data_IF_553877666809
#
_entry.id   IF_553877666809
#
_cell.length_a   1.000
_cell.length_b   1.000
_cell.length_c   1.000
_cell.angle_alpha   90.00
_cell.angle_beta   90.00
_cell.angle_gamma   90.00
#
_symmetry.space_group_name_H-M   'P 1'
#
loop_
_entity.id
_entity.type
_entity.pdbx_description
1 polymer ?
#
# COMPACT_ATOMS: atom_id res chain seq x y z
N UNK A 1 -9.91 -18.19 10.57
CA UNK A 1 -8.35 -18.06 10.54
C UNK A 1 -9.00 -16.62 10.14
N UNK A 2 -7.54 -16.13 10.32
CA UNK A 2 -7.50 -14.43 10.19
C UNK A 2 -6.62 -13.86 9.49
N UNK A 3 -6.85 -13.12 8.32
CA UNK A 3 -6.18 -13.28 6.60
C UNK A 3 -5.41 -12.21 7.07
N UNK A 4 -3.78 -12.27 6.81
CA UNK A 4 -2.96 -10.78 7.35
C UNK A 4 -2.90 -10.55 5.76
N UNK A 5 -3.12 -9.00 5.52
CA UNK A 5 -3.17 -8.68 4.47
C UNK A 5 -1.61 -7.44 4.48
N UNK A 6 -0.82 -7.63 3.68
CA UNK A 6 0.73 -6.82 3.66
C UNK A 6 0.48 -5.76 2.78
N UNK A 7 0.88 -4.49 3.70
CA UNK A 7 1.01 -3.05 2.41
C UNK A 7 2.35 -2.88 2.37
N UNK A 8 2.44 -2.69 0.87
CA UNK A 8 3.80 -1.86 0.91
C UNK A 8 3.23 0.11 0.96
N UNK A 9 3.74 1.10 1.53
CA UNK A 9 3.14 2.19 1.76
C UNK A 9 4.88 2.91 1.07
N UNK A 10 4.26 3.74 -0.75
CA UNK A 10 4.66 4.53 -0.69
C UNK A 10 4.70 5.57 -0.68
N UNK A 11 5.63 6.39 0.06
CA UNK A 11 4.92 8.23 0.69
C UNK A 11 4.50 7.94 2.04
N UNK A 12 5.28 8.90 2.56
CA UNK A 12 5.19 9.11 4.18
C UNK A 12 4.66 10.24 4.82
N UNK A 13 4.42 10.52 3.46
CA UNK A 13 3.71 12.54 3.69
C UNK A 13 2.73 12.27 4.46
N UNK A 14 1.35 13.10 4.42
CA UNK A 14 0.21 13.78 4.76
C UNK A 14 -0.89 12.38 5.16
N UNK A 15 -0.78 11.50 4.23
CA UNK A 15 -2.00 10.88 3.74
C UNK A 15 -1.15 8.72 4.01
N UNK A 16 0.10 8.95 3.97
CA UNK A 16 0.59 7.51 4.65
C UNK A 16 0.43 7.49 6.00
N UNK A 17 0.98 8.24 6.11
CA UNK A 17 1.36 8.67 7.91
C UNK A 17 0.08 8.89 8.60
N UNK A 18 -1.15 9.15 7.88
CA UNK A 18 -2.69 9.38 8.54
C UNK A 18 -3.05 7.97 8.67
N UNK A 19 -3.26 7.35 7.25
CA UNK A 19 -3.39 5.74 6.96
C UNK A 19 -2.34 4.48 7.98
N UNK A 20 -1.31 4.57 8.54
CA UNK A 20 -0.73 3.99 9.03
C UNK A 20 -1.45 4.23 10.92
N UNK A 21 -1.72 5.52 11.25
CA UNK A 21 -2.11 6.00 12.39
C UNK A 21 -3.36 5.47 12.88
N UNK A 22 -3.98 5.63 11.50
CA UNK A 22 -5.74 4.85 11.26
C UNK A 22 -5.62 3.15 11.56
N UNK A 23 -4.88 3.01 10.88
CA UNK A 23 -4.67 1.05 10.95
C UNK A 23 -4.21 0.59 12.37
N UNK A 24 -3.51 1.34 12.98
CA UNK A 24 -3.17 1.03 14.26
C UNK A 24 -4.08 1.32 15.33
N UNK A 25 -4.62 3.02 15.32
CA UNK A 25 -5.89 2.84 16.03
C UNK A 25 -6.93 1.62 16.23
N UNK A 26 -7.60 1.02 14.97
CA UNK A 26 -8.31 0.42 14.58
C UNK A 26 -7.45 -1.21 14.51
N UNK A 27 -6.33 -1.42 15.04
CA UNK A 27 -6.01 -2.76 14.82
C UNK A 27 -6.58 -3.67 15.39
N UNK A 28 -7.55 -3.56 16.86
CA UNK A 28 -7.88 -4.54 17.60
C UNK A 28 -9.23 -5.09 17.03
N UNK A 29 -10.54 -3.62 16.56
CA UNK A 29 -11.32 -4.24 16.43
C UNK A 29 -11.30 -4.57 14.49
N UNK A 30 -10.41 -4.84 13.49
CA UNK A 30 -9.64 -5.41 12.37
C UNK A 30 -9.64 -6.69 12.83
N UNK A 31 -8.80 -7.05 13.58
CA UNK A 31 -8.40 -8.35 14.33
C UNK A 31 -9.81 -9.54 14.66
N UNK A 32 -10.41 -8.67 15.71
CA UNK A 32 -11.48 -9.26 16.25
C UNK A 32 -12.66 -9.39 15.43
N UNK A 33 -13.11 -8.47 14.77
CA UNK A 33 -14.60 -8.32 14.32
C UNK A 33 -14.22 -8.38 12.85
N UNK A 34 -13.47 -8.16 12.09
CA UNK A 34 -13.38 -8.41 10.64
C UNK A 34 -12.26 -9.42 10.32
N UNK A 35 -11.31 -10.35 11.49
CA UNK A 35 -10.55 -11.42 11.28
C UNK A 35 -9.74 -11.07 10.15
N UNK A 36 -9.01 -9.35 10.37
CA UNK A 36 -7.94 -8.97 9.38
C UNK A 36 -7.14 -8.51 9.97
N UNK A 37 -5.33 -8.85 9.96
CA UNK A 37 -4.37 -8.77 10.53
C UNK A 37 -3.45 -7.84 9.44
N UNK A 38 -3.80 -6.51 9.22
CA UNK A 38 -3.53 -5.32 8.70
C UNK A 38 -1.52 -5.06 9.18
N UNK A 39 -0.71 -5.08 8.15
CA UNK A 39 0.57 -4.48 8.35
C UNK A 39 0.88 -3.94 7.25
N UNK A 40 2.31 -2.94 7.48
CA UNK A 40 3.17 -2.39 6.50
C UNK A 40 4.20 -3.48 6.95
N UNK A 41 4.91 -4.27 6.41
CA UNK A 41 6.11 -4.82 6.05
C UNK A 41 6.81 -3.66 5.17
N UNK A 42 6.96 -3.32 4.67
CA UNK A 42 7.57 -2.00 3.91
C UNK A 42 6.97 -0.50 3.82
N UNK A 43 7.70 0.39 4.17
CA UNK A 43 7.26 1.71 4.69
C UNK A 43 8.51 2.66 3.57
N UNK A 44 8.17 3.51 2.31
CA UNK A 44 8.96 4.32 1.81
C UNK A 44 8.89 5.56 1.39
N UNK A 45 10.09 6.13 1.45
CA UNK A 45 10.21 7.70 1.12
C UNK A 45 10.43 7.95 -0.33
N UNK A 46 11.06 9.24 -0.98
CA UNK A 46 11.74 9.60 -1.74
C UNK A 46 13.31 8.83 -1.48
N UNK A 47 13.96 8.77 -0.87
CA UNK A 47 15.10 8.26 -0.40
C UNK A 47 15.07 7.20 0.25
N UNK A 48 14.34 6.49 0.96
CA UNK A 48 14.68 5.61 1.87
C UNK A 48 13.55 4.69 2.21
N UNK A 49 13.62 3.07 2.24
CA UNK A 49 12.71 2.59 2.18
C UNK A 49 13.09 1.64 3.90
N UNK A 50 11.93 1.27 4.98
CA UNK A 50 12.08 0.41 5.84
C UNK A 50 11.27 -1.05 5.56
N UNK A 51 12.04 -1.73 6.07
CA UNK A 51 11.14 -3.22 5.72
C UNK A 51 11.39 -3.73 7.54
N UNK A 52 10.39 -4.25 7.97
CA UNK A 52 9.78 -4.79 9.14
C UNK A 52 10.92 -6.08 9.29
N UNK A 53 11.15 -6.21 10.61
CA UNK A 53 12.12 -6.98 10.90
C UNK A 53 11.16 -7.99 12.47
N UNK A 54 11.77 -9.13 12.27
CA UNK A 54 10.85 -10.19 13.10
C UNK A 54 11.21 -9.70 14.54
N UNK A 55 10.53 -9.64 15.72
CA UNK A 55 10.69 -9.41 17.07
C UNK A 55 11.08 -7.45 17.11
N UNK A 56 10.52 -6.63 16.33
CA UNK A 56 10.90 -5.44 16.66
C UNK A 56 9.50 -4.63 16.96
N UNK A 57 9.31 -4.52 17.81
CA UNK A 57 8.01 -3.55 18.22
C UNK A 57 7.38 -2.32 17.67
N UNK A 58 6.68 -2.42 16.87
CA UNK A 58 6.07 -1.12 16.23
C UNK A 58 5.76 -0.18 16.44
N UNK A 59 7.00 0.70 16.11
CA UNK A 59 6.90 1.79 16.40
C UNK A 59 7.85 2.21 15.08
N UNK A 60 6.82 2.55 13.78
CA UNK A 60 7.31 2.85 12.34
C UNK A 60 7.72 4.36 12.62
N UNK A 61 7.59 5.52 13.14
CA UNK A 61 8.33 6.20 12.93
C UNK A 61 9.50 6.55 13.85
N UNK A 62 10.05 5.42 14.85
CA UNK A 62 11.37 5.68 15.22
C UNK A 62 12.14 4.67 14.40
N UNK A 63 11.67 3.44 14.15
CA UNK A 63 12.22 2.77 13.18
C UNK A 63 12.39 2.71 11.53
N UNK A 64 12.34 3.65 11.20
CA UNK A 64 11.94 4.65 9.78
C UNK A 64 13.04 5.01 9.92
N UNK A 65 13.13 6.40 11.21
CA UNK A 65 14.47 6.63 10.95
C UNK A 65 15.18 6.30 11.20
N UNK A 66 15.81 5.21 11.78
CA UNK A 66 16.95 4.31 12.27
C UNK A 66 17.13 2.86 11.39
N UNK A 67 16.42 2.70 10.63
CA UNK A 67 16.70 1.64 9.92
C UNK A 67 16.67 1.73 8.52
N UNK A 68 15.99 2.66 7.88
CA UNK A 68 15.44 3.07 6.85
C UNK A 68 17.23 3.16 5.75
N UNK A 69 16.73 1.99 4.49
CA UNK A 69 18.15 1.71 3.78
C UNK A 69 17.48 2.33 2.35
N UNK A 70 18.89 2.70 1.27
CA UNK A 70 18.36 3.61 0.54
C UNK A 70 16.84 2.95 -0.71
N UNK A 71 16.32 3.40 -0.60
CA UNK A 71 14.93 3.23 -1.79
C UNK A 71 15.24 2.62 -3.24
N UNK A 72 14.85 1.48 -3.42
CA UNK A 72 15.25 0.61 -4.89
C UNK A 72 13.98 -0.27 -4.98
N UNK A 73 13.23 -0.32 -5.97
CA UNK A 73 11.95 -0.86 -6.20
C UNK A 73 12.42 -2.50 -6.44
N UNK A 74 13.37 -2.95 -6.87
CA UNK A 74 14.10 -3.95 -6.57
C UNK A 74 14.04 -5.10 -5.70
N UNK A 75 14.47 -4.03 -4.28
CA UNK A 75 14.72 -4.55 -3.14
C UNK A 75 13.47 -4.98 -2.53
N UNK A 76 12.43 -4.21 -2.70
CA UNK A 76 11.16 -4.02 -2.55
C UNK A 76 10.53 -6.01 -2.68
N UNK A 77 10.43 -5.50 -4.42
CA UNK A 77 10.12 -7.22 -4.81
C UNK A 77 10.80 -8.12 -4.46
N UNK A 78 12.24 -8.52 -4.38
CA UNK A 78 13.22 -8.91 -3.50
C UNK A 78 12.85 -9.36 -1.91
N UNK A 79 12.62 -8.35 -1.81
CA UNK A 79 11.89 -8.92 0.26
C UNK A 79 10.66 -9.56 0.00
N UNK A 80 9.70 -8.68 -0.57
CA UNK A 80 8.25 -9.38 -0.56
C UNK A 80 8.41 -11.53 -1.30
N UNK A 81 9.30 -11.34 -2.22
CA UNK A 81 9.61 -12.72 -2.97
C UNK A 81 10.15 -13.80 -1.22
N UNK A 82 11.44 -13.40 -1.02
CA UNK A 82 12.57 -13.69 -0.02
C UNK A 82 11.07 -14.33 1.15
N UNK A 83 10.58 -13.71 1.54
CA UNK A 83 9.02 -13.45 2.78
C UNK A 83 8.13 -14.64 2.93
N UNK A 84 8.23 -14.68 0.60
CA UNK A 84 6.59 -15.48 0.47
C UNK A 84 5.35 -14.58 0.78
N UNK A 85 5.58 -13.46 0.80
CA UNK A 85 4.09 -12.61 1.20
C UNK A 85 3.33 -12.59 0.11
N UNK A 86 1.70 -12.77 0.75
CA UNK A 86 0.38 -12.98 -0.25
C UNK A 86 -0.20 -12.03 0.42
N UNK A 87 -1.66 -11.72 -0.21
CA UNK A 87 -2.20 -10.41 0.08
C UNK A 87 -1.75 -9.08 -0.32
N UNK A 88 -1.03 -8.77 -1.22
CA UNK A 88 -0.46 -7.39 -1.38
C UNK A 88 -0.84 -6.18 -1.64
N UNK A 89 -1.00 -5.40 -1.10
CA UNK A 89 -1.48 -4.42 -1.55
C UNK A 89 -0.51 -3.26 -1.30
N UNK A 90 0.31 -2.48 -2.66
CA UNK A 90 0.99 -1.45 -2.97
C UNK A 90 -0.07 -0.39 -3.28
N UNK A 91 0.29 1.08 -1.45
CA UNK A 91 -0.38 2.03 -1.63
C UNK A 91 0.71 3.46 -2.11
N UNK A 92 0.14 4.00 -3.14
CA UNK A 92 1.13 5.09 -3.60
C UNK A 92 0.51 6.16 -2.84
N UNK A 93 0.92 6.54 -2.15
CA UNK A 93 0.74 7.90 -1.65
C UNK A 93 1.66 8.70 -1.59
N UNK A 94 2.38 9.10 -2.82
CA UNK A 94 3.62 9.54 -2.93
C UNK A 94 2.93 11.10 -4.00
N UNK A 95 3.83 11.89 -4.51
CA UNK A 95 3.86 12.88 -5.54
C UNK A 95 4.81 12.29 -6.57
N UNK A 96 5.56 11.23 -6.71
CA UNK A 96 6.53 11.29 -7.51
C UNK A 96 5.58 10.52 -9.19
N UNK A 97 6.31 11.83 -10.40
CA UNK A 97 5.46 11.15 -11.65
C UNK A 97 6.69 9.48 -11.72
N UNK A 98 7.43 9.07 -11.71
CA UNK A 98 8.01 7.91 -11.82
C UNK A 98 7.52 6.56 -11.11
N UNK A 99 6.68 6.47 -10.59
CA UNK A 99 6.42 5.48 -9.09
C UNK A 99 5.24 4.57 -10.50
N UNK A 100 4.17 5.57 -10.60
CA UNK A 100 3.30 5.03 -12.21
C UNK A 100 4.20 3.92 -13.10
N UNK A 101 5.45 4.65 -13.42
CA UNK A 101 5.92 3.15 -14.11
C UNK A 101 5.88 1.85 -13.46
N UNK A 102 6.10 1.89 -12.81
CA UNK A 102 6.53 0.36 -11.82
C UNK A 102 5.19 -0.18 -10.99
N UNK A 103 3.20 0.41 -11.97
CA UNK A 103 2.57 -0.54 -11.69
C UNK A 103 2.37 -1.64 -12.45
N UNK A 104 2.96 -1.77 -13.37
CA UNK A 104 2.40 -2.85 -13.91
C UNK A 104 3.54 -4.25 -13.43
N UNK A 105 4.63 -4.05 -12.70
CA UNK A 105 5.37 -4.69 -12.55
C UNK A 105 5.21 -5.16 -10.80
N UNK A 106 4.52 -4.01 -10.53
CA UNK A 106 3.80 -4.62 -9.02
C UNK A 106 2.31 -5.52 -9.40
N UNK A 107 1.67 -4.86 -10.08
CA UNK A 107 0.88 -6.30 -10.67
C UNK A 107 1.05 -7.61 -10.71
N UNK A 108 2.13 -7.63 -11.67
CA UNK A 108 2.51 -8.79 -12.28
C UNK A 108 3.14 -9.97 -11.05
N UNK A 109 3.60 -8.80 -10.15
CA UNK A 109 4.17 -9.42 -8.82
C UNK A 109 3.17 -9.79 -7.88
N UNK A 110 2.12 -9.65 -8.29
CA UNK A 110 0.19 -9.92 -7.26
C UNK A 110 0.11 -8.95 -6.53
N UNK A 111 0.70 -7.51 -6.54
CA UNK A 111 0.11 -6.47 -5.78
C UNK A 111 -1.27 -6.05 -6.11
N UNK A 112 -2.32 -5.90 -5.58
CA UNK A 112 -2.97 -4.38 -5.59
C UNK A 112 -2.98 -3.43 -5.71
N UNK A 113 -2.85 -2.31 -6.24
CA UNK A 113 -2.56 -1.01 -6.39
C UNK A 113 -3.85 0.02 -5.91
N UNK A 114 -3.61 0.65 -4.82
CA UNK A 114 -4.95 1.40 -4.37
C UNK A 114 -3.48 2.98 -4.63
N UNK A 115 -3.95 4.19 -5.18
CA UNK A 115 -3.07 5.57 -5.07
C UNK A 115 -3.94 6.72 -5.06
N UNK A 116 -3.30 7.77 -4.34
CA UNK A 116 -3.44 9.20 -3.93
C UNK A 116 -3.01 10.25 -4.62
N UNK A 117 -1.95 9.72 -5.93
CA UNK A 117 -1.24 10.12 -6.44
C UNK A 117 -1.87 11.24 -7.40
N UNK A 118 -1.84 12.43 -7.44
CA UNK A 118 -2.34 13.57 -8.50
C UNK A 118 -1.55 13.64 -9.34
N UNK A 119 -0.26 12.93 -9.94
CA UNK A 119 0.34 12.83 -10.88
C UNK A 119 -0.29 11.89 -12.37
N UNK A 120 -0.95 11.24 -11.47
CA UNK A 120 -1.60 9.99 -12.31
C UNK A 120 -2.29 11.00 -13.38
N UNK A 121 -3.22 12.10 -13.03
CA UNK A 121 -3.88 12.57 -13.80
C UNK A 121 -3.24 13.51 -15.23
N UNK A 122 -2.08 13.69 -15.02
CA UNK A 122 -0.76 14.07 -15.88
C UNK A 122 -0.49 12.58 -16.87
N UNK A 123 -0.99 11.83 -16.84
CA UNK A 123 -0.65 10.36 -17.66
C UNK A 123 -1.79 10.21 -18.56
N UNK A 124 -1.60 9.54 -20.16
CA UNK A 124 -2.24 9.75 -20.77
C UNK A 124 -3.54 8.52 -20.45
N UNK A 125 -4.92 8.67 -20.75
CA UNK A 125 -6.09 7.91 -20.38
C UNK A 125 -5.77 5.89 -20.73
N UNK A 126 -4.78 6.28 -21.77
CA UNK A 126 -4.80 5.01 -22.01
C UNK A 126 -3.71 4.32 -20.95
N UNK A 127 -2.78 4.62 -19.95
CA UNK A 127 -1.91 4.23 -18.66
C UNK A 127 -2.88 4.00 -17.79
N UNK A 128 -3.90 4.88 -17.78
CA UNK A 128 -5.14 3.97 -16.32
C UNK A 128 -6.13 2.76 -17.06
N UNK A 129 -6.33 2.42 -17.87
CA UNK A 129 -6.87 1.72 -19.07
C UNK A 129 -5.92 0.13 -18.64
N UNK A 130 -4.66 0.45 -19.46
CA UNK A 130 -4.01 -0.43 -19.42
C UNK A 130 -3.69 -0.93 -18.05
N UNK A 131 -3.20 -0.09 -16.94
CA UNK A 131 -3.56 -0.55 -16.00
C UNK A 131 -4.45 -1.61 -15.24
N UNK A 132 -5.77 -1.07 -15.26
CA UNK A 132 -6.69 -1.65 -14.95
C UNK A 132 -6.85 -3.19 -15.94
N UNK A 133 -6.79 -2.82 -17.15
CA UNK A 133 -7.23 -4.23 -17.57
C UNK A 133 -5.95 -5.67 -16.99
N UNK A 134 -5.07 -5.35 -16.87
CA UNK A 134 -3.95 -6.15 -16.19
C UNK A 134 -4.36 -6.60 -15.12
N UNK A 135 -4.48 -5.44 -13.70
CA UNK A 135 -5.50 -5.94 -12.33
C UNK A 135 -6.44 -6.85 -12.62
N UNK A 136 -7.42 -6.29 -13.53
CA UNK A 136 -8.73 -7.07 -13.58
C UNK A 136 -8.18 -8.90 -14.05
N UNK A 137 -7.48 -8.78 -15.39
CA UNK A 137 -6.84 -9.99 -15.75
C UNK A 137 -6.30 -10.91 -15.16
N UNK A 138 -5.74 -10.44 -13.56
CA UNK A 138 -4.99 -10.81 -12.80
C UNK A 138 -5.66 -11.34 -11.50
N UNK A 139 -7.18 -10.96 -11.26
CA UNK A 139 -7.98 -10.81 -10.11
C UNK A 139 -7.71 -9.59 -9.30
N UNK A 140 -6.89 -8.83 -9.49
CA UNK A 140 -6.46 -7.81 -8.76
C UNK A 140 -6.75 -6.58 -8.68
N UNK A 141 -6.99 -5.85 -7.94
CA UNK A 141 -7.80 -4.24 -8.26
C UNK A 141 -6.82 -3.28 -7.89
N UNK A 142 -7.08 -2.48 -8.54
CA UNK A 142 -6.41 -1.25 -9.04
C UNK A 142 -7.55 0.34 -9.00
N UNK A 143 -7.22 0.96 -7.54
CA UNK A 143 -7.81 1.77 -7.02
C UNK A 143 -7.05 3.29 -6.91
N UNK A 144 -7.55 4.34 -7.94
CA UNK A 144 -7.54 5.69 -7.91
C UNK A 144 -8.52 6.36 -7.28
N UNK A 145 -7.91 7.18 -6.31
CA UNK A 145 -8.65 8.10 -5.05
C UNK A 145 -8.47 9.24 -5.76
N UNK A 146 -9.67 9.86 -6.12
CA UNK A 146 -9.81 11.65 -6.36
C UNK A 146 -9.21 12.22 -4.67
N UNK A 147 -8.83 13.55 -5.36
CA UNK A 147 -8.51 14.92 -4.53
C UNK A 147 -9.85 14.71 -3.44
N UNK A 148 -9.86 14.97 -2.42
CA UNK A 148 -11.14 15.12 -1.42
C UNK A 148 -10.71 16.59 -0.52
N UNK A 149 -12.17 16.89 -0.55
CA UNK A 149 -12.13 18.04 -0.29
C UNK A 149 -12.62 17.85 1.39
N UNK A 150 -11.50 17.70 1.94
CA UNK A 150 -11.38 17.54 3.53
C UNK A 150 -10.35 17.30 4.43
N UNK A 151 -8.96 17.18 3.28
CA UNK A 151 -7.83 16.87 4.05
C UNK A 151 -7.18 15.54 4.35
N UNK A 152 -6.10 15.60 5.31
CA UNK A 152 -5.69 14.47 5.25
C UNK A 152 -6.36 13.06 6.26
N UNK A 153 -7.67 13.53 7.14
CA UNK A 153 -8.16 12.63 7.62
C UNK A 153 -8.96 11.98 6.84
N UNK A 154 -9.77 12.72 5.56
CA UNK A 154 -10.66 12.10 4.67
C UNK A 154 -10.04 10.51 3.60
N UNK A 155 -8.58 11.35 3.05
CA UNK A 155 -7.95 10.54 2.60
C UNK A 155 -7.84 9.50 3.05
N UNK A 156 -7.33 9.69 4.29
CA UNK A 156 -6.58 8.50 5.58
C UNK A 156 -8.44 7.26 5.50
N UNK A 157 -9.26 7.99 5.65
CA UNK A 157 -10.42 6.87 5.76
C UNK A 157 -10.86 6.65 4.51
N UNK A 158 -10.61 6.70 3.15
CA UNK A 158 -10.60 6.25 2.07
C UNK A 158 -9.79 5.25 1.87
N UNK A 159 -8.87 5.59 2.16
CA UNK A 159 -7.43 4.89 1.64
C UNK A 159 -7.43 2.97 2.57
N UNK A 160 -8.13 3.34 4.30
CA UNK A 160 -8.65 2.40 5.01
C UNK A 160 -9.65 1.71 4.56
N UNK A 161 -10.67 2.12 4.31
CA UNK A 161 -11.66 1.69 3.56
C UNK A 161 -11.80 0.98 2.29
N UNK A 162 -10.79 1.23 1.27
CA UNK A 162 -10.15 0.97 0.33
C UNK A 162 -9.45 -0.80 0.40
N UNK A 163 -8.60 -0.35 1.37
CA UNK A 163 -8.04 -1.26 1.87
C UNK A 163 -8.74 -2.78 2.65
N UNK A 164 -10.05 -2.04 3.32
CA UNK A 164 -10.56 -3.43 3.59
C UNK A 164 -11.67 -3.58 2.64
N UNK A 165 -11.60 -3.34 1.46
CA UNK A 165 -12.67 -3.91 0.52
C UNK A 165 -11.64 -4.58 -0.68
N UNK A 166 -10.53 -4.11 -0.35
CA UNK A 166 -10.26 -5.31 -1.47
C UNK A 166 -9.54 -6.54 -0.82
N UNK A 167 -9.03 -6.43 0.94
CA UNK A 167 -9.13 -7.82 1.59
C UNK A 167 -10.38 -8.77 2.24
N UNK A 168 -11.72 -8.03 1.69
CA UNK A 168 -12.71 -8.63 1.64
C UNK A 168 -13.01 -9.69 0.49
N UNK A 169 -12.90 -9.02 -0.69
CA UNK A 169 -13.20 -9.33 -1.73
C UNK A 169 -12.32 -11.00 -1.84
N UNK A 170 -10.58 -11.29 -1.03
CA UNK A 170 -9.91 -12.15 -1.35
C UNK A 170 -10.51 -12.96 -0.76
N UNK A 171 -11.45 -12.83 0.28
CA UNK A 171 -11.70 -14.07 1.09
C UNK A 171 -12.79 -15.07 0.79
N UNK A 172 -13.02 -14.83 -0.38
CA UNK A 172 -14.29 -15.13 -1.03
C UNK A 172 -13.75 -16.43 -2.09
N UNK A 173 -12.72 -16.26 -2.38
CA UNK A 173 -11.64 -17.05 -3.63
C UNK A 173 -11.45 -17.99 -3.11
#
# INVERSE_FOLDING_TARGET
MTQRINIVLFGIGNAGSALINKVVKNRKDLVLERRLDIRFPIITNSTVAFYEKEGVNYSWEANFIQFGIPFKMDDVLNFIKAYSMENLIAIDATASQELPGEYLDLLRNSFSIISVNEKLETLPESFGKGVKFLADSRGLEYIVLPQQPGGKKAIAEKLFESVISIAEKEKVI
#
